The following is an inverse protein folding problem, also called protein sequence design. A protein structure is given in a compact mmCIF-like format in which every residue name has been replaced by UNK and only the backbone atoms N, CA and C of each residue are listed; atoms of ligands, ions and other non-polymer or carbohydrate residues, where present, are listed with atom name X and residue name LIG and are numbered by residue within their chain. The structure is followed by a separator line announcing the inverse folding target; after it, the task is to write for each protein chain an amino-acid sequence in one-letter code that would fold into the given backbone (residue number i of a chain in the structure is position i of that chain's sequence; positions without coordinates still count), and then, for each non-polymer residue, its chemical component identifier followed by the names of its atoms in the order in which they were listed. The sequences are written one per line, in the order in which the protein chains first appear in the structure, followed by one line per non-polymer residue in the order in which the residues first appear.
data_IF_926152053923
#
_entry.id   IF_926152053923
#
_cell.length_a   1.000
_cell.length_b   1.000
_cell.length_c   1.000
_cell.angle_alpha   90.00
_cell.angle_beta   90.00
_cell.angle_gamma   90.00
#
_symmetry.space_group_name_H-M   'P 1'
#
loop_
_entity.id
_entity.type
_entity.pdbx_description
1 polymer ?
#
# COMPACT_ATOMS: atom_id res chain seq x y z
N UNK A 1 -14.71 -5.45 22.38
CA UNK A 1 -14.26 -5.92 21.04
C UNK A 1 -12.90 -7.22 20.69
N UNK A 2 -13.28 -8.23 20.94
CA UNK A 2 -12.96 -9.69 20.25
C UNK A 2 -12.47 -9.32 19.19
N UNK A 3 -10.72 -8.72 18.84
CA UNK A 3 -10.31 -8.96 17.16
C UNK A 3 -10.11 -10.25 17.01
N UNK A 4 -10.54 -10.66 16.56
CA UNK A 4 -10.66 -11.91 15.47
C UNK A 4 -8.78 -12.29 15.34
N UNK A 5 -8.10 -12.87 16.02
CA UNK A 5 -6.48 -13.54 15.59
C UNK A 5 -6.51 -14.68 14.23
N UNK A 6 -7.66 -14.82 13.56
CA UNK A 6 -8.09 -15.62 12.40
C UNK A 6 -8.20 -14.26 11.55
N UNK A 7 -8.36 -13.40 11.27
CA UNK A 7 -8.37 -12.34 10.51
C UNK A 7 -7.26 -12.26 9.24
N UNK A 8 -8.01 -13.10 8.30
CA UNK A 8 -7.25 -13.68 6.81
C UNK A 8 -7.31 -12.94 5.72
N UNK A 9 -8.27 -12.00 5.57
CA UNK A 9 -8.76 -11.03 4.26
C UNK A 9 -9.88 -9.94 4.80
N UNK A 10 -9.25 -8.59 4.52
CA UNK A 10 -10.17 -8.05 4.42
C UNK A 10 -10.88 -7.19 2.81
N UNK A 11 -12.31 -7.55 2.68
CA UNK A 11 -12.61 -6.90 1.28
C UNK A 11 -13.03 -5.53 1.66
N UNK A 12 -13.15 -4.58 0.38
CA UNK A 12 -13.06 -3.18 0.67
C UNK A 12 -12.52 -2.31 -0.36
N UNK A 13 -13.06 -1.78 -1.33
CA UNK A 13 -12.47 -0.56 -2.31
C UNK A 13 -12.31 1.26 -1.61
N UNK A 14 -11.05 0.94 -0.89
CA UNK A 14 -10.71 2.37 -0.37
C UNK A 14 -10.02 2.98 -0.66
N UNK A 15 -9.92 4.47 -0.74
CA UNK A 15 -9.02 5.57 -0.75
C UNK A 15 -8.09 5.23 0.59
N UNK A 16 -6.51 5.41 0.35
CA UNK A 16 -5.63 5.02 1.33
C UNK A 16 -5.98 6.25 2.63
N UNK A 17 -6.87 7.07 3.03
CA UNK A 17 -6.95 7.75 3.92
C UNK A 17 -8.16 7.02 5.30
N UNK A 18 -8.85 6.24 4.05
CA UNK A 18 -9.99 5.57 4.71
C UNK A 18 -9.68 4.08 5.09
N UNK A 19 -9.18 3.39 4.41
CA UNK A 19 -8.51 2.09 4.78
C UNK A 19 -7.65 2.46 6.54
N UNK A 20 -7.07 3.03 7.38
CA UNK A 20 -6.43 3.41 8.06
C UNK A 20 -7.46 3.42 9.41
N UNK A 21 -8.40 4.38 9.17
CA UNK A 21 -9.83 4.09 9.86
C UNK A 21 -10.67 3.31 9.89
N UNK A 22 -10.80 2.10 8.97
CA UNK A 22 -11.00 0.97 9.21
C UNK A 22 -10.52 0.24 10.22
N UNK A 23 -9.02 0.31 9.79
CA UNK A 23 -8.30 -1.06 10.99
C UNK A 23 -7.66 -0.10 12.08
N UNK A 24 -8.02 1.05 12.50
CA UNK A 24 -7.90 1.97 13.67
C UNK A 24 -8.76 1.23 14.63
N UNK A 25 -9.87 0.50 14.76
CA UNK A 25 -10.57 -0.15 15.64
C UNK A 25 -9.77 -1.25 16.16
N UNK A 26 -9.47 -1.86 15.10
CA UNK A 26 -8.37 -3.11 15.64
C UNK A 26 -7.27 -2.71 16.67
N UNK A 27 -6.97 -3.50 17.86
CA UNK A 27 -6.16 -3.18 18.71
C UNK A 27 -4.94 -3.42 18.08
N UNK A 28 -3.86 -2.65 18.33
CA UNK A 28 -2.13 -2.78 18.48
C UNK A 28 -1.46 -4.06 18.85
N UNK A 29 -0.73 -4.35 18.29
CA UNK A 29 -0.29 -5.24 18.50
C UNK A 29 0.82 -4.97 20.12
N UNK A 30 1.01 -5.42 21.22
CA UNK A 30 1.68 -4.87 22.44
C UNK A 30 3.33 -4.73 22.09
N UNK A 31 3.81 -3.76 22.51
CA UNK A 31 5.02 -3.60 22.17
C UNK A 31 6.10 -4.75 22.54
N UNK A 32 7.12 -5.40 21.86
CA UNK A 32 7.82 -6.84 21.94
C UNK A 32 7.20 -7.75 21.79
N UNK A 33 5.93 -8.29 21.21
CA UNK A 33 5.35 -9.41 20.70
C UNK A 33 5.61 -9.53 19.19
N UNK A 34 6.42 -10.42 18.79
CA UNK A 34 6.31 -10.77 17.36
C UNK A 34 4.48 -11.27 16.94
N UNK A 35 3.99 -10.73 16.96
CA UNK A 35 2.35 -10.96 16.31
C UNK A 35 1.35 -10.04 16.94
N UNK A 36 0.46 -9.71 16.41
CA UNK A 36 -0.87 -9.06 16.50
C UNK A 36 -1.87 -9.67 15.88
N UNK A 37 -3.08 -8.82 16.01
CA UNK A 37 -4.69 -8.96 15.05
C UNK A 37 -4.67 -9.55 13.73
N UNK A 38 -3.44 -8.57 13.14
CA UNK A 38 -3.29 -8.66 11.65
C UNK A 38 -2.04 -9.87 11.35
N UNK A 39 -1.56 -10.47 11.89
CA UNK A 39 -0.48 -10.97 11.48
C UNK A 39 -0.32 -12.34 10.22
N UNK A 40 -1.84 -12.40 11.02
CA UNK A 40 -1.90 -13.29 9.59
C UNK A 40 -3.02 -13.21 8.24
N UNK A 41 -2.96 -11.91 8.38
CA UNK A 41 -3.20 -10.98 7.07
C UNK A 41 -2.52 -11.27 6.22
N UNK A 42 -3.71 -11.79 4.78
CA UNK A 42 -3.26 -12.38 3.67
C UNK A 42 -3.66 -11.76 2.67
N UNK A 43 -4.56 -10.57 2.60
CA UNK A 43 -5.64 -9.93 1.54
C UNK A 43 -5.57 -8.68 1.96
N UNK A 44 -5.53 -7.62 2.14
CA UNK A 44 -6.22 -6.53 1.75
C UNK A 44 -7.17 -6.31 0.51
N UNK A 45 -7.82 -5.92 -0.04
CA UNK A 45 -8.47 -5.95 -1.68
C UNK A 45 -8.17 -3.98 -1.62
N UNK A 46 -8.82 -3.48 -2.58
CA UNK A 46 -8.38 -2.33 -3.63
C UNK A 46 -7.37 -1.35 -2.73
N UNK A 47 -6.64 -0.94 -3.02
CA UNK A 47 -6.16 0.44 -2.72
C UNK A 47 -6.49 1.59 -4.04
N UNK A 48 -7.40 2.33 -3.04
CA UNK A 48 -7.82 3.48 -4.68
C UNK A 48 -6.89 4.49 -4.71
N UNK A 49 -6.20 4.90 -5.30
CA UNK A 49 -5.40 6.47 -5.80
C UNK A 49 -6.38 6.92 -6.52
N UNK A 50 -7.22 8.20 -6.20
CA UNK A 50 -7.59 9.42 -6.97
C UNK A 50 -7.09 10.63 -7.00
N UNK A 51 -5.60 10.83 -6.57
CA UNK A 51 -5.12 12.00 -7.09
C UNK A 51 -3.38 12.17 -6.62
N UNK A 52 -3.29 13.34 -6.58
CA UNK A 52 -1.38 13.57 -6.30
C UNK A 52 -1.32 13.49 -4.97
N UNK A 53 -2.55 13.68 -3.89
CA UNK A 53 -1.69 13.99 -2.30
C UNK A 53 -2.50 12.47 -1.54
N UNK A 54 -1.68 11.47 -2.05
CA UNK A 54 -2.91 10.37 -1.27
C UNK A 54 -1.28 9.70 -0.43
N UNK A 55 0.15 10.08 -0.77
CA UNK A 55 1.36 9.18 0.28
C UNK A 55 0.83 9.89 1.24
N UNK A 56 0.47 10.23 2.64
CA UNK A 56 0.13 10.59 3.49
C UNK A 56 -0.89 9.29 4.24
N UNK A 57 -1.67 9.18 3.78
CA UNK A 57 -2.67 8.18 3.22
C UNK A 57 -2.14 6.71 3.47
N UNK A 58 -1.68 6.58 2.42
CA UNK A 58 -0.45 5.47 2.29
C UNK A 58 -0.01 5.24 3.45
N UNK A 59 0.78 6.38 4.26
CA UNK A 59 2.19 6.14 4.87
C UNK A 59 1.34 5.43 6.05
N UNK A 60 0.27 6.41 6.38
CA UNK A 60 -0.57 5.97 7.57
C UNK A 60 -1.31 4.34 7.44
N UNK A 61 -1.53 4.32 6.19
CA UNK A 61 -2.07 2.42 6.31
C UNK A 61 -0.91 1.66 6.64
N UNK A 62 0.49 1.65 6.03
CA UNK A 62 1.16 1.37 6.39
C UNK A 62 1.52 1.49 7.67
N UNK A 63 1.56 2.14 8.37
CA UNK A 63 1.51 2.56 9.71
C UNK A 63 0.81 1.73 10.84
N UNK A 64 -0.65 1.57 10.58
CA UNK A 64 -1.54 1.23 11.10
C UNK A 64 -1.65 -0.40 10.73
N UNK A 65 -1.28 -1.32 9.75
CA UNK A 65 -1.09 -2.32 9.76
C UNK A 65 0.20 -2.66 10.24
N UNK A 66 1.41 -2.05 10.11
CA UNK A 66 2.95 -2.82 11.00
C UNK A 66 1.90 -2.80 12.51
N UNK A 67 1.80 -1.99 13.34
CA UNK A 67 1.37 -1.68 14.27
C UNK A 67 0.54 -2.61 15.03
N UNK A 68 -0.15 -3.42 14.12
CA UNK A 68 -1.46 -4.15 14.23
C UNK A 68 -0.68 -5.93 13.64
N UNK A 69 0.27 -5.73 13.78
CA UNK A 69 1.62 -7.03 13.43
C UNK A 69 1.46 -7.32 11.85
N UNK A 70 0.62 -6.67 10.74
CA UNK A 70 1.24 -7.01 9.29
C UNK A 70 2.29 -6.91 9.27
N UNK A 71 2.89 -8.29 8.77
CA UNK A 71 4.38 -7.78 8.84
C UNK A 71 4.89 -8.49 7.82
N UNK A 72 5.19 -8.47 5.96
CA UNK A 72 5.40 -9.72 5.46
C UNK A 72 4.27 -11.04 5.40
N UNK A 73 3.21 -10.64 5.93
CA UNK A 73 2.13 -11.18 5.65
C UNK A 73 1.17 -11.11 4.31
N UNK A 74 1.16 -10.32 3.93
CA UNK A 74 -0.22 -10.02 3.20
C UNK A 74 0.35 -10.76 1.47
N UNK A 75 -0.07 -11.28 0.86
CA UNK A 75 0.35 -12.58 -0.38
C UNK A 75 -0.24 -11.52 -1.67
N UNK A 76 -0.67 -10.89 -1.68
CA UNK A 76 -1.24 -9.74 -2.81
C UNK A 76 -1.06 -8.39 -2.20
N UNK A 77 -1.48 -7.08 -3.38
CA UNK A 77 -1.76 -6.11 -3.07
C UNK A 77 -2.26 -5.78 -4.59
N UNK A 78 -3.76 -5.03 -4.19
CA UNK A 78 -4.68 -4.46 -6.07
C UNK A 78 -4.24 -3.12 -5.43
N UNK A 79 -3.71 -2.10 -6.85
CA UNK A 79 -3.79 -0.66 -6.66
C UNK A 79 -4.73 -0.41 -7.66
N UNK A 80 -5.69 0.56 -7.11
CA UNK A 80 -5.87 1.12 -8.43
C UNK A 80 -6.25 2.42 -9.04
N UNK A 81 -5.66 2.97 -9.82
CA UNK A 81 -5.64 4.26 -10.27
C UNK A 81 -6.55 5.02 -11.14
N UNK A 82 -7.10 5.94 -10.63
CA UNK A 82 -7.84 6.85 -11.14
C UNK A 82 -7.87 7.00 -12.86
N UNK A 83 -8.88 7.55 -13.28
CA UNK A 83 -8.93 7.67 -14.70
C UNK A 83 -8.21 9.08 -14.74
N UNK A 84 -7.38 9.03 -15.90
CA UNK A 84 -6.34 10.95 -16.13
C UNK A 84 -5.46 10.34 -15.25
N UNK A 85 -4.38 9.90 -14.29
CA UNK A 85 -3.51 9.44 -13.65
C UNK A 85 -2.27 9.44 -14.53
N UNK A 86 -1.59 10.74 -14.08
CA UNK A 86 -0.66 11.21 -14.53
C UNK A 86 0.68 10.45 -13.54
N UNK A 87 1.08 9.70 -13.98
CA UNK A 87 3.00 9.43 -13.27
C UNK A 87 3.72 10.50 -13.55
N UNK A 88 4.19 11.19 -12.56
CA UNK A 88 4.92 12.24 -12.87
C UNK A 88 5.94 12.88 -11.26
N UNK A 89 6.06 14.14 -11.12
CA UNK A 89 6.59 14.77 -10.11
C UNK A 89 5.63 14.48 -8.85
N UNK A 90 4.01 14.81 -9.46
CA UNK A 90 3.40 15.24 -7.88
C UNK A 90 3.27 13.98 -7.08
N UNK A 91 2.98 13.01 -8.18
CA UNK A 91 2.47 11.19 -8.01
C UNK A 91 3.24 10.29 -7.54
N UNK A 92 4.75 10.77 -7.63
CA UNK A 92 5.74 10.11 -7.14
C UNK A 92 5.84 9.68 -5.75
N UNK A 93 5.83 11.11 -4.97
CA UNK A 93 5.64 10.52 -3.08
C UNK A 93 4.63 9.02 -3.15
N UNK A 94 3.30 9.58 -3.37
CA UNK A 94 2.45 8.10 -3.03
C UNK A 94 2.98 6.90 -4.20
N UNK A 95 3.31 7.03 -5.51
CA UNK A 95 4.02 5.69 -5.70
C UNK A 95 5.39 4.90 -4.93
N UNK A 96 6.24 6.06 -4.49
CA UNK A 96 7.28 5.36 -3.45
C UNK A 96 6.50 5.21 -1.82
N UNK A 97 5.29 5.52 -1.32
CA UNK A 97 4.43 5.35 -0.33
C UNK A 97 4.19 3.97 -0.59
N UNK A 98 3.64 3.71 -1.29
CA UNK A 98 3.21 2.15 -1.88
C UNK A 98 4.12 1.13 -2.04
N UNK A 99 5.33 1.69 -2.64
CA UNK A 99 6.56 0.76 -2.27
C UNK A 99 7.24 0.35 -1.14
N UNK A 100 7.26 1.49 -0.30
CA UNK A 100 6.76 1.31 1.44
C UNK A 100 6.33 0.35 2.11
N UNK A 101 4.93 0.37 1.41
CA UNK A 101 3.79 -0.45 1.89
C UNK A 101 4.41 -2.16 1.40
N UNK A 102 4.71 -2.03 0.59
CA UNK A 102 4.80 -3.64 0.02
C UNK A 102 6.18 -4.05 0.45
N UNK A 103 7.22 -2.91 0.35
CA UNK A 103 7.78 -3.41 1.35
C UNK A 103 7.97 -3.68 3.11
N UNK A 104 7.02 -3.66 3.31
CA UNK A 104 6.77 -3.29 5.05
C UNK A 104 5.67 -4.75 5.36
N UNK A 105 4.83 -4.76 4.46
CA UNK A 105 3.45 -5.32 4.95
C UNK A 105 3.65 -6.62 3.76
N UNK A 106 3.75 -6.56 2.69
CA UNK A 106 4.37 -7.45 1.65
C UNK A 106 4.89 -9.02 1.53
N UNK A 107 4.80 -10.51 1.51
CA UNK A 107 5.41 -11.12 1.56
C UNK A 107 6.42 -10.68 0.07
N UNK A 108 7.82 -11.14 0.09
CA UNK A 108 8.53 -10.84 -0.64
C UNK A 108 8.18 -11.34 -2.27
N UNK A 109 7.08 -12.53 -2.44
CA UNK A 109 6.87 -12.83 -3.28
C UNK A 109 5.14 -12.56 -4.04
N UNK A 110 4.74 -11.36 -3.11
CA UNK A 110 3.35 -11.22 -3.22
C UNK A 110 3.36 -10.58 -4.76
N UNK A 111 2.54 -10.69 -5.66
CA UNK A 111 2.48 -10.06 -6.86
C UNK A 111 1.65 -8.71 -6.28
N UNK A 112 1.98 -7.43 -7.08
CA UNK A 112 1.62 -6.13 -6.62
C UNK A 112 0.77 -6.12 -8.16
N UNK A 113 -0.32 -5.57 -8.15
CA UNK A 113 -1.50 -5.75 -9.37
C UNK A 113 -1.75 -4.15 -9.60
N UNK A 114 -1.16 -3.32 -10.34
CA UNK A 114 -1.91 -1.94 -10.84
C UNK A 114 -2.57 -1.78 -11.82
N UNK A 115 -4.11 -1.36 -11.77
CA UNK A 115 -5.12 -1.40 -12.53
C UNK A 115 -5.32 0.16 -12.81
N UNK A 116 -5.37 0.63 -13.91
CA UNK A 116 -5.83 2.29 -14.13
C UNK A 116 -7.04 2.17 -15.00
N UNK A 117 -7.88 2.67 -14.79
CA UNK A 117 -9.23 2.83 -15.08
C UNK A 117 -9.53 3.82 -16.68
N UNK A 118 -8.76 4.27 -16.92
CA UNK A 118 -8.74 5.29 -17.93
C UNK A 118 -7.18 5.37 -18.20
N UNK A 119 -6.80 6.57 -19.28
CA UNK A 119 -5.86 7.11 -19.53
C UNK A 119 -4.62 7.76 -18.85
N UNK A 120 -3.65 6.41 -18.64
CA UNK A 120 -2.16 6.59 -17.90
C UNK A 120 -1.59 8.01 -18.63
N UNK A 121 -0.55 8.87 -18.12
CA UNK A 121 0.16 9.46 -18.46
C UNK A 121 1.24 9.49 -18.09
N UNK A 122 2.67 9.47 -18.41
CA UNK A 122 3.56 9.52 -17.90
C UNK A 122 4.42 10.84 -18.14
N UNK A 123 4.94 11.57 -17.10
CA UNK A 123 6.21 12.84 -17.65
C UNK A 123 6.98 12.65 -17.37
N UNK A 124 7.95 12.48 -18.22
CA UNK A 124 9.33 11.84 -18.70
C UNK A 124 9.69 13.43 -17.64
N UNK A 125 9.51 14.31 -17.08
CA UNK A 125 10.35 15.33 -16.00
C UNK A 125 10.74 14.37 -14.85
N UNK A 126 9.79 13.41 -14.36
CA UNK A 126 10.03 12.35 -13.10
C UNK A 126 11.42 12.33 -13.14
N UNK A 127 12.12 11.66 -14.28
CA UNK A 127 13.96 11.44 -14.34
C UNK A 127 14.59 12.20 -13.51
N UNK A 128 14.04 13.76 -13.46
CA UNK A 128 15.00 14.50 -13.15
C UNK A 128 14.88 14.84 -11.70
N UNK A 129 14.05 14.20 -11.10
CA UNK A 129 13.36 13.99 -9.32
C UNK A 129 14.80 13.48 -8.47
N UNK A 130 15.22 13.81 -7.61
CA UNK A 130 15.81 13.38 -6.70
C UNK A 130 15.32 12.10 -6.15
N UNK A 131 14.23 12.16 -5.47
CA UNK A 131 13.97 11.19 -5.20
C UNK A 131 13.61 10.25 -6.38
N UNK A 132 13.75 10.00 -7.91
CA UNK A 132 13.76 8.81 -8.55
C UNK A 132 14.25 8.19 -8.27
N UNK A 133 14.02 6.52 -8.53
CA UNK A 133 14.67 4.92 -7.95
C UNK A 133 16.36 5.80 -9.08
N UNK A 134 17.54 6.07 -8.91
CA UNK A 134 18.60 5.90 -9.37
C UNK A 134 19.07 4.71 -10.25
N UNK A 135 18.81 3.10 -9.71
CA UNK A 135 19.28 2.26 -10.13
C UNK A 135 17.60 1.54 -10.90
N UNK A 136 16.99 1.64 -12.04
CA UNK A 136 16.07 1.07 -12.69
C UNK A 136 15.97 -0.72 -11.81
N UNK A 137 15.26 -1.44 -11.52
CA UNK A 137 15.47 -2.50 -11.32
C UNK A 137 15.67 -3.75 -12.76
N UNK A 138 16.04 -4.79 -12.88
CA UNK A 138 16.52 -5.56 -13.88
C UNK A 138 15.52 -5.55 -15.08
N UNK A 139 15.41 -5.31 -16.35
CA UNK A 139 14.45 -5.57 -17.04
C UNK A 139 13.95 -6.68 -17.05
N UNK A 140 12.29 -6.60 -17.08
CA UNK A 140 11.60 -7.75 -17.63
C UNK A 140 11.96 -8.39 -18.59
N UNK A 141 12.66 -9.90 -18.17
CA UNK A 141 12.41 -10.71 -19.58
C UNK A 141 11.71 -11.92 -19.94
#
# INVERSE_FOLDING_TARGET
ISSSRSLRCVDGSFGGEVWPRVLEGIPAAPAGQQGGPLAQLESIDTIKIRGDDEAAGIDRLQAVLVARGCRRSLKQLHVELSSFYRIGRRTLPTLLAVDRLVGACCRPDAPLTLTAIGHLEFDLAIFYQADFPARPSPSFK
#
